data_IF_994558048029
#
_entry.id   IF_994558048029
#
_cell.length_a   1.000
_cell.length_b   1.000
_cell.length_c   1.000
_cell.angle_alpha   90.00
_cell.angle_beta   90.00
_cell.angle_gamma   90.00
#
_symmetry.space_group_name_H-M   'P 1'
#
loop_
_entity.id
_entity.type
_entity.pdbx_description
1 polymer ?
#
# COMPACT_ATOMS: atom_id res chain seq x y z
N UNK A 1 -0.51 -3.90 38.24
CA UNK A 1 0.42 -2.67 37.47
C UNK A 1 -0.32 -1.64 37.13
N UNK A 2 0.91 -0.63 37.78
CA UNK A 2 0.13 1.15 37.77
C UNK A 2 0.91 1.56 36.50
N UNK A 3 0.29 2.26 35.45
CA UNK A 3 1.08 3.44 34.20
C UNK A 3 1.24 4.77 35.06
N UNK A 4 2.48 4.86 34.95
CA UNK A 4 2.71 6.65 35.13
C UNK A 4 2.57 7.20 33.92
N UNK A 5 1.79 8.44 33.92
CA UNK A 5 1.50 9.43 32.76
C UNK A 5 2.61 10.03 32.29
N UNK A 6 3.19 9.81 31.40
CA UNK A 6 3.88 10.63 30.44
C UNK A 6 3.79 12.62 30.05
N UNK A 7 4.56 12.95 29.54
CA UNK A 7 4.26 14.53 29.08
C UNK A 7 2.80 14.06 27.87
N UNK A 8 2.87 13.34 27.28
CA UNK A 8 1.43 12.87 26.35
C UNK A 8 0.89 11.86 26.62
N UNK A 9 -0.81 12.09 25.77
CA UNK A 9 -1.57 10.84 25.98
C UNK A 9 -1.62 9.99 25.85
N UNK A 10 -0.68 9.47 25.25
CA UNK A 10 -0.09 8.20 24.78
C UNK A 10 0.97 7.44 25.61
N UNK A 11 0.72 6.00 26.34
CA UNK A 11 1.76 5.64 26.59
C UNK A 11 1.63 3.70 25.73
N UNK A 12 2.68 3.66 25.11
CA UNK A 12 3.08 2.23 24.82
C UNK A 12 4.38 1.39 25.28
N UNK A 13 3.62 0.25 25.48
CA UNK A 13 4.79 -0.62 25.84
C UNK A 13 4.92 -1.54 24.86
N UNK A 14 6.37 -1.23 24.37
CA UNK A 14 6.79 -2.35 23.60
C UNK A 14 7.23 -3.70 23.71
N UNK A 15 7.58 -3.90 25.20
CA UNK A 15 7.59 -5.71 25.40
C UNK A 15 6.99 -5.43 26.73
N UNK A 16 6.53 -6.22 27.21
CA UNK A 16 5.91 -7.02 28.44
C UNK A 16 6.11 -8.20 29.30
N UNK A 17 7.61 -8.48 29.79
CA UNK A 17 8.12 -9.47 30.83
C UNK A 17 7.26 -9.92 32.07
N UNK A 18 6.47 -10.71 32.25
CA UNK A 18 5.60 -11.06 33.38
C UNK A 18 7.03 -12.52 34.22
N UNK A 19 6.97 -12.24 35.23
CA UNK A 19 7.83 -12.91 36.12
C UNK A 19 6.78 -13.53 37.16
N UNK A 20 6.27 -14.93 37.41
CA UNK A 20 5.64 -15.36 37.87
C UNK A 20 5.81 -16.65 38.25
N UNK A 21 5.50 -17.65 39.34
CA UNK A 21 5.15 -18.97 39.73
C UNK A 21 4.48 -20.06 39.35
N UNK A 22 4.86 -20.49 38.18
CA UNK A 22 4.19 -21.67 37.71
C UNK A 22 2.99 -22.75 38.45
N UNK A 23 1.80 -22.49 38.32
CA UNK A 23 0.73 -23.03 39.17
C UNK A 23 0.94 -22.81 40.52
N UNK A 24 1.14 -21.32 40.75
CA UNK A 24 0.95 -21.18 42.41
C UNK A 24 -0.26 -21.32 42.67
N UNK A 25 -0.42 -21.64 44.17
CA UNK A 25 -1.67 -22.03 44.78
C UNK A 25 -2.45 -20.75 45.03
N UNK A 26 -3.76 -21.13 44.91
CA UNK A 26 -4.85 -19.72 44.63
C UNK A 26 -4.52 -18.91 43.10
N UNK A 27 -3.89 -19.21 42.04
CA UNK A 27 -3.79 -18.80 40.58
C UNK A 27 -4.66 -19.30 40.12
N UNK A 28 -5.96 -18.49 39.55
CA UNK A 28 -6.82 -18.69 38.41
C UNK A 28 -6.86 -18.48 37.60
N UNK A 29 -6.51 -18.86 36.47
CA UNK A 29 -6.55 -18.56 34.83
C UNK A 29 -7.67 -17.75 34.61
N UNK A 30 -7.37 -16.83 33.87
CA UNK A 30 -8.43 -16.30 32.93
C UNK A 30 -9.00 -17.21 31.87
N UNK A 31 -10.64 -17.35 32.48
CA UNK A 31 -11.26 -18.19 31.47
C UNK A 31 -11.47 -18.04 30.07
N UNK A 32 -11.25 -17.01 29.62
CA UNK A 32 -10.91 -16.37 28.15
C UNK A 32 -9.62 -15.93 27.46
N UNK A 33 -8.70 -16.47 28.20
CA UNK A 33 -7.27 -16.44 27.49
C UNK A 33 -7.53 -17.48 25.87
N UNK A 34 -7.61 -16.40 24.74
CA UNK A 34 -7.24 -17.53 24.23
C UNK A 34 -5.98 -17.43 23.48
N UNK A 35 -5.09 -18.65 23.92
CA UNK A 35 -4.07 -19.00 23.73
C UNK A 35 -3.55 -19.05 22.54
N UNK A 36 -4.24 -19.47 21.62
CA UNK A 36 -3.68 -19.94 19.98
C UNK A 36 -3.62 -18.60 19.29
N UNK A 37 -4.46 -17.87 19.25
CA UNK A 37 -4.19 -16.04 18.93
C UNK A 37 -2.91 -15.08 18.80
N UNK A 38 -2.35 -15.77 20.22
CA UNK A 38 -0.84 -15.61 20.63
C UNK A 38 -0.09 -16.63 20.24
N UNK A 39 -0.67 -17.91 20.08
CA UNK A 39 0.68 -18.37 19.17
C UNK A 39 0.92 -18.81 18.28
N UNK A 40 -0.22 -17.53 17.26
CA UNK A 40 -0.55 -17.22 15.77
C UNK A 40 0.55 -16.58 15.30
N UNK A 41 0.90 -15.62 16.39
CA UNK A 41 1.38 -14.42 15.94
C UNK A 41 3.13 -14.27 15.99
N UNK A 42 3.44 -15.11 16.21
CA UNK A 42 5.02 -15.26 17.11
C UNK A 42 6.06 -15.24 15.72
N UNK A 43 5.57 -16.08 14.59
CA UNK A 43 6.52 -15.61 13.22
C UNK A 43 5.99 -16.04 11.77
N UNK A 44 5.13 -15.52 11.36
CA UNK A 44 4.56 -15.53 10.10
C UNK A 44 5.70 -15.95 9.19
N UNK A 45 6.51 -15.28 9.00
CA UNK A 45 7.44 -14.68 8.53
C UNK A 45 6.99 -13.42 6.99
N UNK A 46 8.16 -12.86 6.20
CA UNK A 46 7.42 -11.76 5.37
C UNK A 46 6.40 -12.53 4.47
N UNK A 47 5.48 -11.93 4.00
CA UNK A 47 4.79 -12.08 3.01
C UNK A 47 5.51 -12.06 1.91
N UNK A 48 5.68 -13.53 1.01
CA UNK A 48 6.34 -13.77 -0.02
C UNK A 48 5.61 -13.23 -1.81
N UNK A 49 6.15 -12.97 -2.79
CA UNK A 49 5.01 -12.91 -3.82
C UNK A 49 5.03 -14.47 -4.42
N UNK A 50 3.64 -14.57 -4.42
CA UNK A 50 2.78 -15.91 -4.47
C UNK A 50 1.44 -15.62 -5.89
N UNK A 51 1.31 -16.45 -6.79
CA UNK A 51 -0.02 -15.95 -7.68
C UNK A 51 -1.05 -16.20 -7.11
N UNK A 52 -1.39 -16.54 -5.47
CA UNK A 52 -2.76 -16.15 -5.19
C UNK A 52 -2.76 -14.87 -4.31
N UNK A 53 -1.58 -13.67 -4.07
CA UNK A 53 -1.58 -12.58 -3.53
C UNK A 53 -1.16 -11.47 -4.44
N UNK A 54 -1.91 -10.43 -4.68
CA UNK A 54 -1.39 -9.77 -5.98
C UNK A 54 -0.92 -10.44 -7.17
N UNK A 55 -1.70 -11.18 -7.90
CA UNK A 55 -1.38 -11.89 -8.65
C UNK A 55 0.02 -11.86 -8.93
N UNK A 56 0.57 -12.59 -7.85
CA UNK A 56 2.25 -12.81 -8.50
C UNK A 56 3.23 -11.51 -8.03
N UNK A 57 2.52 -10.39 -8.53
CA UNK A 57 3.40 -8.81 -7.80
C UNK A 57 4.76 -9.04 -7.05
N UNK A 58 6.13 -8.78 -6.87
CA UNK A 58 6.94 -8.89 -6.22
C UNK A 58 7.67 -7.53 -5.65
N UNK A 59 7.38 -6.39 -6.99
CA UNK A 59 8.11 -4.85 -6.91
C UNK A 59 6.65 -4.51 -7.52
N UNK A 60 6.39 -3.12 -6.64
CA UNK A 60 5.00 -2.47 -7.33
C UNK A 60 5.36 -1.51 -7.09
N UNK A 61 5.45 -0.63 -7.91
CA UNK A 61 5.66 0.84 -7.58
C UNK A 61 4.28 2.06 -7.60
N UNK A 62 4.46 2.94 -6.63
CA UNK A 62 3.15 4.19 -6.42
C UNK A 62 3.38 4.92 -7.32
N UNK A 63 2.12 5.19 -7.85
CA UNK A 63 1.80 6.27 -9.24
C UNK A 63 1.67 7.36 -9.04
N UNK A 64 1.90 8.14 -8.18
CA UNK A 64 1.40 9.35 -8.17
C UNK A 64 1.09 10.13 -8.74
N UNK A 65 -0.17 10.63 -9.50
CA UNK A 65 -0.66 11.69 -10.75
C UNK A 65 -1.45 12.74 -9.70
N UNK A 66 -1.61 13.46 -10.31
CA UNK A 66 -2.64 14.71 -9.99
C UNK A 66 -3.16 16.00 -10.49
N UNK A 67 -3.77 16.57 -9.96
CA UNK A 67 -4.33 17.50 -11.08
C UNK A 67 -3.57 18.29 -12.55
N UNK A 68 -2.22 18.07 -12.09
CA UNK A 68 -1.23 18.86 -12.92
C UNK A 68 -0.32 18.25 -13.40
N UNK A 69 -0.29 16.78 -13.00
CA UNK A 69 0.99 15.92 -13.49
C UNK A 69 0.05 14.44 -13.92
N UNK A 70 0.16 13.76 -15.05
CA UNK A 70 0.13 12.50 -15.80
C UNK A 70 0.90 11.64 -16.18
N UNK A 71 1.22 10.74 -15.88
CA UNK A 71 2.30 9.65 -16.14
C UNK A 71 2.25 9.53 -17.94
N UNK A 72 3.20 10.01 -18.85
CA UNK A 72 2.98 9.36 -20.30
C UNK A 72 3.95 8.07 -20.27
N UNK A 73 3.93 7.79 -21.94
CA UNK A 73 4.73 6.74 -22.02
C UNK A 73 5.98 6.40 -21.84
N UNK A 74 6.44 7.69 -21.68
CA UNK A 74 8.03 8.13 -21.56
C UNK A 74 8.67 7.76 -20.09
N UNK A 75 7.40 8.71 -19.44
CA UNK A 75 7.71 8.42 -18.12
C UNK A 75 7.76 6.89 -17.48
N UNK A 76 6.98 6.19 -18.18
CA UNK A 76 6.90 4.86 -17.28
C UNK A 76 8.04 4.08 -17.99
N UNK A 77 8.87 4.28 -19.12
CA UNK A 77 10.23 3.39 -19.51
C UNK A 77 10.88 2.92 -18.67
N UNK A 78 11.17 3.33 -17.63
CA UNK A 78 12.57 3.63 -16.44
C UNK A 78 12.07 2.65 -15.57
N UNK A 79 10.67 2.73 -15.59
CA UNK A 79 9.58 1.74 -13.90
C UNK A 79 9.34 0.52 -14.59
N UNK A 80 9.54 0.44 -16.07
CA UNK A 80 9.04 -0.94 -16.73
C UNK A 80 10.41 -1.70 -16.78
N UNK A 81 11.50 -1.08 -17.17
CA UNK A 81 12.33 -1.67 -17.91
C UNK A 81 13.83 -1.07 -16.83
N UNK A 82 14.74 -2.18 -16.41
CA UNK A 82 16.24 -1.84 -16.35
C UNK A 82 16.76 -1.35 -17.46
N UNK A 83 17.15 -0.22 -17.80
CA UNK A 83 18.11 0.46 -18.72
C UNK A 83 19.69 0.71 -18.38
N UNK A 84 19.87 0.16 -19.47
CA UNK A 84 21.56 0.35 -19.47
C UNK A 84 22.18 2.16 -19.34
N UNK A 85 23.65 2.49 -19.71
CA UNK A 85 23.93 3.79 -19.58
C UNK A 85 23.15 4.18 -20.93
N UNK A 86 23.23 3.76 -21.90
CA UNK A 86 22.99 4.02 -23.81
C UNK A 86 21.33 4.23 -24.00
N UNK A 87 20.40 4.00 -22.81
CA UNK A 87 19.36 3.57 -22.49
C UNK A 87 18.35 2.51 -23.32
N UNK A 88 19.42 1.47 -23.52
CA UNK A 88 18.90 0.04 -23.91
C UNK A 88 17.77 -0.81 -22.68
N UNK A 89 17.09 -0.99 -23.02
CA UNK A 89 16.31 -2.16 -22.03
C UNK A 89 16.95 -3.14 -22.07
N UNK A 90 17.40 -3.61 -20.81
CA UNK A 90 18.25 -4.74 -20.73
C UNK A 90 17.42 -6.03 -20.07
N UNK A 91 16.37 -5.75 -18.98
CA UNK A 91 15.68 -6.45 -18.29
C UNK A 91 14.07 -5.81 -17.83
N UNK A 92 13.56 -6.62 -16.96
CA UNK A 92 12.49 -5.62 -16.14
C UNK A 92 12.82 -5.16 -15.20
N UNK A 93 11.95 -4.48 -14.28
CA UNK A 93 12.23 -3.54 -13.20
C UNK A 93 10.60 -3.46 -12.35
N UNK A 94 9.86 -2.90 -12.25
CA UNK A 94 8.71 -3.01 -11.25
C UNK A 94 7.74 -4.14 -12.76
N UNK A 95 7.01 -5.27 -11.67
CA UNK A 95 6.04 -5.93 -12.10
C UNK A 95 4.52 -5.22 -11.67
N UNK A 96 4.39 -4.45 -11.12
CA UNK A 96 3.29 -3.73 -11.01
C UNK A 96 3.34 -2.39 -10.45
N UNK A 97 2.06 -1.71 -10.70
CA UNK A 97 1.79 -0.08 -10.83
C UNK A 97 0.23 0.16 -9.69
N UNK A 98 0.65 0.87 -8.68
CA UNK A 98 -0.30 1.32 -7.84
C UNK A 98 -0.80 2.35 -8.43
N UNK A 99 -1.75 2.95 -8.76
CA UNK A 99 -2.28 4.38 -9.78
C UNK A 99 -3.13 5.41 -8.59
N UNK A 100 -2.66 6.19 -7.59
CA UNK A 100 -3.12 7.14 -6.86
C UNK A 100 -3.30 8.78 -6.84
N UNK A 101 -3.73 8.94 -6.61
CA UNK A 101 -3.85 10.69 -6.59
C UNK A 101 -2.64 11.26 -5.42
N UNK A 102 -2.22 12.19 -5.91
CA UNK A 102 -1.64 12.79 -5.24
C UNK A 102 -2.47 14.61 -5.08
N UNK A 103 -2.55 14.69 -3.92
CA UNK A 103 -3.08 16.06 -3.35
C UNK A 103 -4.69 16.35 -3.30
N UNK A 104 -5.13 16.80 -4.52
CA UNK A 104 -6.66 17.38 -4.41
C UNK A 104 -7.53 16.55 -5.93
N UNK A 105 -8.75 16.36 -5.43
CA UNK A 105 -9.46 16.51 -6.73
C UNK A 105 -10.06 18.23 -7.15
N UNK A 106 -10.20 17.82 -8.56
CA UNK A 106 -10.89 18.95 -9.22
C UNK A 106 -11.59 20.16 -7.96
N UNK A 107 -12.79 19.06 -7.08
CA UNK A 107 -13.25 19.96 -5.83
C UNK A 107 -12.67 20.94 -5.10
N UNK A 108 -11.21 20.45 -5.18
CA UNK A 108 -10.51 21.33 -3.92
C UNK A 108 -10.51 20.30 -2.70
N UNK A 109 -11.08 19.51 -2.66
CA UNK A 109 -10.97 18.60 -1.37
C UNK A 109 -9.71 17.43 -1.72
N UNK A 110 -9.38 17.22 -0.55
CA UNK A 110 -8.55 16.54 -0.44
C UNK A 110 -8.36 14.57 -0.37
N UNK A 111 -7.52 13.78 -0.97
CA UNK A 111 -8.09 12.41 -1.17
C UNK A 111 -8.60 11.76 -0.36
N UNK A 112 -7.84 12.47 0.97
CA UNK A 112 -7.73 11.82 2.08
C UNK A 112 -9.39 12.23 2.89
N UNK A 113 -9.85 13.25 2.58
CA UNK A 113 -11.18 13.94 2.94
C UNK A 113 -12.51 13.43 2.27
N UNK A 114 -13.67 14.54 2.86
CA UNK A 114 -15.17 13.76 2.44
C UNK A 114 -15.07 14.31 0.54
N UNK A 115 -14.77 13.60 -0.49
CA UNK A 115 -14.93 13.28 -1.51
C UNK A 115 -16.12 12.64 -1.64
N UNK A 116 -16.78 13.28 -3.13
CA UNK A 116 -18.11 12.23 -3.06
C UNK A 116 -17.91 11.82 -4.61
N UNK A 117 -18.80 11.09 -5.10
CA UNK A 117 -18.97 10.56 -6.51
C UNK A 117 -18.53 11.24 -7.81
N UNK A 118 -18.23 12.61 -8.10
CA UNK A 118 -17.99 13.16 -8.65
C UNK A 118 -16.56 13.18 -8.86
N UNK A 119 -15.69 13.34 -7.47
CA UNK A 119 -14.44 13.07 -7.35
C UNK A 119 -14.31 11.92 -7.87
N UNK A 120 -14.11 10.80 -7.55
CA UNK A 120 -13.88 9.70 -7.78
C UNK A 120 -14.19 9.10 -9.43
N UNK A 121 -14.99 9.78 -10.00
CA UNK A 121 -15.54 9.18 -11.20
C UNK A 121 -14.43 10.56 -12.00
N UNK A 122 -13.74 11.22 -11.84
CA UNK A 122 -13.17 12.00 -12.52
C UNK A 122 -11.38 11.45 -12.19
N UNK A 123 -11.14 10.59 -10.97
CA UNK A 123 -10.34 10.13 -10.90
C UNK A 123 -9.76 9.01 -11.96
N UNK A 124 -10.93 8.02 -12.09
CA UNK A 124 -11.05 6.93 -12.59
C UNK A 124 -10.60 7.61 -14.23
N UNK A 125 -11.18 8.57 -15.04
CA UNK A 125 -11.57 9.12 -16.39
C UNK A 125 -10.06 9.14 -16.60
N UNK A 126 -9.03 10.04 -15.38
CA UNK A 126 -7.53 10.27 -15.23
C UNK A 126 -6.83 9.27 -15.45
N UNK A 127 -6.65 8.08 -14.85
CA UNK A 127 -6.36 6.92 -14.51
C UNK A 127 -6.51 6.24 -15.50
N UNK A 128 -7.81 5.94 -17.09
CA UNK A 128 -7.69 5.69 -18.29
C UNK A 128 -7.69 6.54 -18.85
N UNK A 129 -7.30 8.12 -19.06
CA UNK A 129 -7.02 8.94 -20.01
C UNK A 129 -6.21 8.18 -21.22
N UNK A 130 -6.76 9.15 -22.78
CA UNK A 130 -6.12 8.56 -23.89
C UNK A 130 -4.33 9.28 -23.40
N UNK A 131 -3.19 8.04 -23.34
CA UNK A 131 -1.89 8.62 -23.82
C UNK A 131 -1.71 8.91 -22.48
N UNK A 132 -2.13 8.54 -21.08
CA UNK A 132 -1.88 8.93 -19.97
C UNK A 132 -2.12 8.10 -19.03
N UNK A 133 -1.50 7.47 -17.90
CA UNK A 133 -1.39 6.82 -16.87
C UNK A 133 -1.65 5.32 -17.29
N UNK A 134 -2.36 4.47 -16.89
CA UNK A 134 -2.86 3.43 -17.18
C UNK A 134 -2.92 2.92 -19.11
N UNK A 135 -3.28 3.90 -19.54
CA UNK A 135 -3.09 3.86 -21.09
C UNK A 135 -1.93 4.29 -21.20
N UNK A 136 -1.11 4.86 -20.89
CA UNK A 136 0.34 4.86 -21.30
C UNK A 136 1.51 3.90 -20.60
N UNK A 137 1.15 2.85 -19.19
CA UNK A 137 1.90 2.52 -19.11
C UNK A 137 1.00 0.72 -19.58
N UNK A 138 0.18 0.34 -20.75
CA UNK A 138 0.07 -0.62 -21.45
C UNK A 138 0.50 -0.18 -22.74
N UNK A 139 0.89 0.90 -23.23
CA UNK A 139 1.61 1.32 -24.85
C UNK A 139 2.78 1.27 -24.33
N UNK A 140 3.33 1.63 -23.01
CA UNK A 140 5.25 1.06 -22.42
C UNK A 140 5.33 0.11 -22.72
N UNK A 141 4.58 -0.77 -21.84
CA UNK A 141 4.50 -2.48 -21.85
C UNK A 141 4.49 -3.38 -22.96
N UNK A 142 4.10 -2.65 -23.74
CA UNK A 142 4.37 -3.37 -25.38
C UNK A 142 5.23 -3.24 -26.08
N UNK A 143 6.24 -2.26 -25.79
CA UNK A 143 7.24 -1.89 -26.17
C UNK A 143 8.36 -2.80 -25.57
N UNK A 144 8.12 -2.72 -23.92
CA UNK A 144 9.29 -3.61 -23.61
C UNK A 144 9.23 -5.11 -22.97
N UNK A 145 7.90 -5.39 -23.06
CA UNK A 145 7.21 -6.51 -24.00
C UNK A 145 8.51 -7.40 -25.44
N UNK A 146 7.76 -6.39 -26.21
CA UNK A 146 8.12 -6.49 -27.63
C UNK A 146 9.94 -6.59 -28.01
N UNK A 147 10.50 -5.92 -26.82
CA UNK A 147 11.91 -5.78 -27.23
C UNK A 147 12.26 -6.47 -25.90
N UNK A 148 12.07 -7.18 -24.73
CA UNK A 148 12.87 -8.39 -23.85
C UNK A 148 12.14 -9.96 -24.82
N UNK A 149 11.46 -9.82 -25.39
CA UNK A 149 10.87 -11.13 -25.99
C UNK A 149 9.95 -12.05 -25.21
N UNK A 150 9.39 -10.93 -24.42
CA UNK A 150 8.16 -11.87 -23.08
C UNK A 150 7.68 -12.19 -23.66
N UNK A 151 6.77 -13.42 -22.90
CA UNK A 151 5.63 -14.82 -23.93
C UNK A 151 4.52 -13.71 -23.77
N UNK A 152 2.82 -13.61 -24.67
CA UNK A 152 2.69 -12.74 -25.10
C UNK A 152 1.58 -13.41 -23.91
N UNK A 153 1.39 -14.29 -23.10
CA UNK A 153 0.39 -14.28 -22.08
C UNK A 153 1.21 -13.41 -21.18
N UNK A 154 2.26 -13.06 -20.80
CA UNK A 154 3.11 -12.06 -19.52
C UNK A 154 2.37 -10.89 -19.40
N UNK A 155 1.80 -10.16 -18.66
CA UNK A 155 1.11 -8.61 -18.30
C UNK A 155 2.00 -8.22 -16.82
N UNK A 156 2.06 -6.93 -17.29
CA UNK A 156 2.60 -6.16 -16.02
C UNK A 156 1.17 -6.06 -15.14
N UNK A 157 0.79 -6.13 -13.87
CA UNK A 157 -0.08 -5.38 -12.98
C UNK A 157 -0.41 -4.38 -12.75
N UNK A 158 -1.34 -4.09 -12.64
CA UNK A 158 -1.95 -2.49 -11.93
C UNK A 158 -3.03 -2.36 -11.37
N UNK A 159 -3.10 -1.60 -10.48
CA UNK A 159 -3.85 -1.33 -9.00
C UNK A 159 -4.58 -0.18 -8.86
N UNK A 160 -5.38 -0.52 -8.63
CA UNK A 160 -6.37 1.31 -8.04
C UNK A 160 -6.76 1.46 -6.92
N UNK A 161 -6.69 2.75 -7.04
CA UNK A 161 -6.81 2.90 -5.13
C UNK A 161 -8.88 3.25 -5.02
N UNK A 162 -9.31 2.70 -4.01
CA UNK A 162 -10.29 3.08 -3.06
C UNK A 162 -10.13 3.77 -1.92
N UNK A 163 -10.97 4.58 -2.39
CA UNK A 163 -10.64 5.58 -1.55
C UNK A 163 -11.70 5.53 -0.20
N UNK A 164 -11.43 6.22 0.88
CA UNK A 164 -12.74 5.55 2.35
C UNK A 164 -13.64 6.26 2.32
N UNK A 165 -15.05 6.12 2.19
CA UNK A 165 -16.04 6.83 2.30
C UNK A 165 -16.63 7.16 3.25
N UNK A 166 -15.95 8.49 3.93
CA UNK A 166 -16.58 8.63 5.28
C UNK A 166 -17.25 8.91 5.55
N UNK A 167 -17.91 8.49 7.05
CA UNK A 167 -19.10 8.75 7.59
C UNK A 167 -19.59 10.00 7.79
N UNK A 168 -18.42 11.08 7.61
CA UNK A 168 -19.59 12.52 7.99
C UNK A 168 -20.43 12.79 6.27
N UNK A 169 -19.44 11.96 5.21
CA UNK A 169 -20.04 12.05 3.70
C UNK A 169 -21.46 11.45 3.72
N UNK A 170 -22.68 12.48 4.17
CA UNK A 170 -24.05 11.85 3.84
C UNK A 170 -24.63 12.43 2.61
N UNK A 171 -23.79 12.83 1.60
CA UNK A 171 -24.38 13.34 0.18
C UNK A 171 -23.47 12.62 -0.50
N UNK A 172 -22.86 11.85 -1.21
CA UNK A 172 -22.03 11.19 -1.77
C UNK A 172 -22.36 11.20 -3.31
N UNK A 173 -23.75 10.84 -3.49
CA UNK A 173 -24.08 11.09 -5.15
C UNK A 173 -25.06 9.46 -5.21
N UNK A 174 -25.73 9.66 -6.19
CA UNK A 174 -26.86 8.38 -6.82
C UNK A 174 -25.68 7.70 -7.41
N UNK A 175 -25.41 6.45 -6.82
CA UNK A 175 -24.48 5.68 -7.25
C UNK A 175 -24.95 4.29 -8.06
N UNK A 176 -26.33 4.03 -7.40
CA UNK A 176 -27.08 3.04 -8.18
C UNK A 176 -28.04 3.21 -9.78
N UNK A 177 -28.16 4.78 -9.36
CA UNK A 177 -29.37 5.54 -10.36
C UNK A 177 -31.00 5.30 -9.92
N UNK A 178 -31.08 5.51 -8.79
CA UNK A 178 -32.28 5.39 -7.82
C UNK A 178 -32.68 6.41 -7.95
N UNK A 179 -32.30 7.42 -8.00
CA UNK A 179 -32.35 9.37 -8.12
C UNK A 179 -32.12 10.00 -6.36
N UNK A 180 -31.28 8.70 -5.57
CA UNK A 180 -31.15 9.21 -4.22
C UNK A 180 -29.90 8.93 -4.19
N UNK A 181 -29.28 9.97 -3.58
CA UNK A 181 -27.46 10.27 -2.95
C UNK A 181 -27.37 9.38 -1.98
N UNK A 182 -26.21 8.46 -1.89
CA UNK A 182 -25.46 7.56 -1.02
C UNK A 182 -25.09 8.91 0.18
N UNK A 183 -25.67 7.92 1.40
CA UNK A 183 -25.16 8.63 2.25
C UNK A 183 -24.18 7.69 3.51
N UNK A 184 -22.75 7.70 3.21
CA UNK A 184 -21.71 7.19 3.71
C UNK A 184 -21.53 6.96 5.48
N UNK A 185 -22.51 7.40 5.87
CA UNK A 185 -22.87 6.79 7.27
C UNK A 185 -23.26 5.70 7.67
N UNK A 186 -24.47 5.28 6.92
CA UNK A 186 -25.06 4.07 6.40
C UNK A 186 -24.00 2.81 5.78
N UNK A 187 -24.22 1.86 5.87
CA UNK A 187 -23.33 0.63 5.43
C UNK A 187 -24.09 0.15 4.00
N UNK A 188 -25.45 0.37 4.22
CA UNK A 188 -26.12 -0.05 2.84
C UNK A 188 -25.57 0.91 1.54
N UNK A 189 -25.60 2.13 1.62
CA UNK A 189 -24.54 2.75 0.91
C UNK A 189 -23.79 2.72 0.61
N UNK A 190 -22.87 2.84 1.43
CA UNK A 190 -21.49 2.86 1.51
C UNK A 190 -20.85 1.56 0.35
N UNK A 191 -21.37 0.18 0.10
CA UNK A 191 -21.63 -1.08 -0.69
C UNK A 191 -21.27 -0.58 -1.65
N UNK A 192 -22.18 -0.03 -2.46
CA UNK A 192 -22.63 0.43 -3.57
C UNK A 192 -21.74 0.69 -4.38
N UNK A 193 -20.77 1.39 -3.68
CA UNK A 193 -19.86 2.56 -4.61
C UNK A 193 -18.72 1.67 -5.42
N UNK A 194 -18.65 0.34 -5.71
CA UNK A 194 -17.29 0.02 -6.09
C UNK A 194 -17.67 -0.85 -7.39
N UNK A 195 -17.59 -0.57 -8.84
CA UNK A 195 -17.58 -1.38 -9.49
C UNK A 195 -17.67 -0.59 -10.81
N UNK A 196 -16.58 -1.11 -11.60
CA UNK A 196 -16.39 -0.96 -12.98
C UNK A 196 -14.81 -1.02 -13.77
N UNK A 197 -14.70 -2.06 -14.50
CA UNK A 197 -13.35 -2.98 -15.15
C UNK A 197 -13.05 -2.55 -16.71
N UNK A 198 -11.66 -2.34 -16.82
CA UNK A 198 -10.94 -1.99 -18.41
C UNK A 198 -10.31 -2.87 -18.63
N UNK A 199 -10.45 -4.03 -19.60
CA UNK A 199 -9.42 -4.89 -20.33
C UNK A 199 -8.54 -4.35 -21.31
N UNK A 200 -6.94 -4.70 -21.10
CA UNK A 200 -6.03 -4.58 -21.43
C UNK A 200 -5.32 -5.46 -21.74
N UNK A 201 -4.46 -5.49 -23.03
CA UNK A 201 -3.41 -6.30 -23.60
C UNK A 201 -2.10 -6.93 -22.86
N UNK A 202 -1.57 -5.91 -22.34
CA UNK A 202 0.01 -5.84 -21.70
C UNK A 202 -0.18 -6.04 -20.30
N UNK A 203 -1.44 -5.26 -19.94
CA UNK A 203 -1.37 -5.13 -18.89
C UNK A 203 -2.80 -5.37 -17.76
N UNK A 204 -2.93 -6.22 -16.72
CA UNK A 204 -4.00 -6.45 -16.07
C UNK A 204 -4.65 -5.60 -14.73
N UNK A 205 -5.62 -5.51 -14.54
CA UNK A 205 -5.87 -5.36 -12.81
C UNK A 205 -5.72 -6.68 -12.01
N UNK A 206 -4.76 -6.13 -11.03
CA UNK A 206 -4.84 -7.21 -10.49
C UNK A 206 -4.99 -7.09 -8.59
N UNK A 207 -5.86 -6.32 -8.55
CA UNK A 207 -6.18 -5.67 -7.12
C UNK A 207 -6.49 -4.10 -6.85
N UNK A 208 -7.19 -3.84 -5.97
CA UNK A 208 -7.58 -2.68 -5.27
C UNK A 208 -6.52 -2.21 -3.89
N UNK A 209 -6.42 -1.19 -3.60
CA UNK A 209 -5.57 -0.52 -2.11
C UNK A 209 -6.59 0.31 -1.60
N UNK A 210 -6.89 -0.27 -0.64
CA UNK A 210 -7.12 0.44 0.42
C UNK A 210 -6.84 1.83 0.77
N UNK A 211 -6.93 3.20 0.41
CA UNK A 211 -6.44 4.38 0.68
C UNK A 211 -6.29 4.95 2.08
N UNK A 212 -7.20 4.49 3.11
CA UNK A 212 -6.68 5.05 4.69
C UNK A 212 -5.74 4.28 5.24
N UNK A 213 -5.17 4.58 5.75
CA UNK A 213 -4.08 4.55 6.39
C UNK A 213 -4.04 3.32 7.64
N UNK A 214 -5.09 4.15 8.34
CA UNK A 214 -5.33 3.73 9.83
C UNK A 214 -6.78 3.45 9.80
N UNK A 215 -6.81 1.72 10.98
CA UNK A 215 -8.33 1.63 10.43
C UNK A 215 -8.77 2.18 11.48
N UNK A 216 -10.42 2.66 11.61
CA UNK A 216 -11.13 3.17 12.52
C UNK A 216 -11.57 1.99 13.21
N UNK A 217 -11.41 1.85 14.57
CA UNK A 217 -12.00 0.73 16.00
C UNK A 217 -13.94 0.90 15.42
N UNK A 218 -14.26 1.63 14.69
CA UNK A 218 -15.87 1.28 14.71
C UNK A 218 -15.91 0.33 14.03
N UNK A 219 -17.22 -0.46 14.19
CA UNK A 219 -18.06 -1.61 14.03
C UNK A 219 -18.39 -1.43 12.35
N UNK A 220 -19.12 -0.07 11.75
CA UNK A 220 -19.38 0.62 10.48
C UNK A 220 -17.36 0.35 9.63
N UNK A 221 -16.72 0.58 10.16
CA UNK A 221 -15.25 0.97 9.38
C UNK A 221 -14.95 -1.09 8.85
N UNK A 222 -15.03 -1.81 10.09
CA UNK A 222 -14.91 -3.32 10.22
C UNK A 222 -16.17 -3.91 9.23
N UNK A 223 -17.36 -3.47 9.20
CA UNK A 223 -17.95 -4.51 8.06
C UNK A 223 -17.81 -3.80 6.81
N UNK A 224 -17.34 -2.25 6.56
CA UNK A 224 -17.20 -1.94 5.09
C UNK A 224 -15.79 -2.43 4.45
N UNK A 225 -14.73 -2.42 5.43
CA UNK A 225 -13.46 -3.16 4.75
C UNK A 225 -13.25 -4.72 4.39
N UNK A 226 -14.40 -5.30 5.19
CA UNK A 226 -14.69 -6.75 4.65
C UNK A 226 -15.74 -7.11 3.51
N UNK A 227 -16.68 -6.24 3.58
CA UNK A 227 -17.69 -5.89 2.30
C UNK A 227 -17.06 -5.99 0.94
N UNK A 228 -16.54 -5.20 1.15
CA UNK A 228 -15.17 -4.47 -0.05
C UNK A 228 -14.09 -5.66 -0.05
N UNK A 229 -13.54 -6.09 0.34
CA UNK A 229 -12.49 -7.37 0.16
C UNK A 229 -13.11 -8.34 -0.08
N UNK A 230 -14.32 -9.24 0.18
CA UNK A 230 -15.24 -9.92 -0.48
C UNK A 230 -15.67 -9.55 -1.72
N UNK A 231 -16.39 -8.67 -1.95
CA UNK A 231 -16.86 -8.10 -3.74
C UNK A 231 -15.58 -8.31 -4.13
N UNK A 232 -14.27 -7.82 -3.26
CA UNK A 232 -12.80 -7.58 -4.66
C UNK A 232 -12.52 -9.17 -5.08
N UNK A 233 -12.87 -10.29 -3.52
CA UNK A 233 -12.41 -11.44 -4.10
C UNK A 233 -13.20 -12.17 -5.00
N UNK A 234 -14.59 -11.95 -5.14
CA UNK A 234 -15.59 -12.56 -5.65
C UNK A 234 -15.42 -12.40 -6.97
N UNK A 235 -14.46 -10.84 -7.53
CA UNK A 235 -14.55 -10.92 -9.14
C UNK A 235 -13.32 -10.96 -9.12
N UNK A 236 -12.23 -12.04 -8.08
CA UNK A 236 -11.06 -12.67 -8.73
C UNK A 236 -9.75 -11.47 -8.28
N UNK A 237 -10.01 -10.75 -7.83
CA UNK A 237 -9.08 -9.48 -7.48
C UNK A 237 -8.60 -9.01 -5.85
N UNK A 238 -7.84 -8.87 -5.69
CA UNK A 238 -6.85 -8.71 -4.02
C UNK A 238 -7.36 -7.12 -3.73
N UNK A 239 -8.00 -7.10 -2.40
CA UNK A 239 -7.99 -5.76 -1.53
C UNK A 239 -6.48 -5.83 -0.39
N UNK A 240 -6.07 -4.57 -0.89
CA UNK A 240 -4.78 -4.58 0.19
C UNK A 240 -4.28 -3.58 0.65
N UNK A 241 -3.71 -3.31 1.66
CA UNK A 241 -3.64 -2.25 2.40
C UNK A 241 -2.09 -1.42 2.94
N UNK A 242 -1.75 -0.26 3.08
CA UNK A 242 -0.26 0.12 3.10
C UNK A 242 -0.80 0.58 4.33
N UNK A 243 -0.45 0.68 5.80
CA UNK A 243 -0.66 0.97 7.08
C UNK A 243 0.41 2.02 7.01
N UNK A 244 0.16 3.26 7.58
CA UNK A 244 1.51 3.83 8.29
C UNK A 244 2.05 3.40 9.77
N UNK A 245 3.52 3.45 9.91
CA UNK A 245 3.62 2.72 11.40
C UNK A 245 3.45 2.88 12.24
N UNK A 246 3.11 1.79 12.73
CA UNK A 246 1.92 1.88 14.01
C UNK A 246 0.30 2.11 13.93
N UNK A 247 0.06 2.24 12.75
CA UNK A 247 -1.31 2.41 12.82
C UNK A 247 -2.60 1.44 13.55
N UNK A 248 -3.61 1.91 13.71
CA UNK A 248 -4.29 1.02 14.62
C UNK A 248 -4.82 -0.07 13.44
N UNK A 249 -5.29 -1.12 13.47
CA UNK A 249 -5.31 -2.45 12.85
C UNK A 249 -4.22 -3.28 12.52
N UNK A 250 -3.25 -2.71 12.14
CA UNK A 250 -2.13 -3.32 12.08
C UNK A 250 -2.17 -4.66 12.42
N UNK A 251 -2.25 -5.30 13.81
CA UNK A 251 -2.14 -6.09 14.05
C UNK A 251 -3.77 -7.36 14.16
N UNK A 252 -4.90 -6.87 13.13
CA UNK A 252 -6.08 -7.79 12.68
C UNK A 252 -6.06 -7.57 11.48
N UNK A 253 -5.21 -7.04 10.53
CA UNK A 253 -5.11 -6.49 9.07
C UNK A 253 -5.66 -7.77 8.10
N UNK A 254 -5.23 -9.19 8.57
CA UNK A 254 -5.82 -10.39 7.47
C UNK A 254 -7.66 -10.65 8.32
N UNK A 255 -7.75 -10.17 9.59
CA UNK A 255 -9.13 -10.00 9.86
C UNK A 255 -10.28 -9.33 9.44
N UNK A 256 -9.28 -8.38 8.48
CA UNK A 256 -10.67 -7.00 7.84
C UNK A 256 -10.50 -7.84 6.30
N UNK A 257 -10.12 -8.86 5.98
CA UNK A 257 -10.23 -9.55 4.56
C UNK A 257 -8.86 -9.00 3.90
N UNK A 258 -7.80 -8.61 3.79
CA UNK A 258 -7.17 -8.03 3.23
C UNK A 258 -6.14 -9.49 2.76
N UNK A 259 -5.85 -8.98 1.21
CA UNK A 259 -4.98 -10.03 0.91
C UNK A 259 -3.37 -9.77 1.40
N UNK A 260 -3.16 -8.77 1.30
CA UNK A 260 -1.61 -8.55 2.55
C UNK A 260 -2.09 -7.07 2.70
N UNK A 261 -1.00 -6.36 3.65
CA UNK A 261 -0.74 -5.62 4.40
C UNK A 261 0.73 -5.30 4.18
N UNK A 262 1.22 -4.01 3.45
CA UNK A 262 2.37 -3.11 3.40
C UNK A 262 2.72 -2.20 4.32
N UNK A 263 3.54 -2.75 5.35
CA UNK A 263 4.10 -1.71 6.35
C UNK A 263 4.68 -0.24 5.83
N UNK A 264 5.02 0.71 5.82
CA UNK A 264 5.51 1.85 5.73
C UNK A 264 6.20 2.21 7.13
N UNK A 265 7.78 2.09 7.14
CA UNK A 265 8.68 2.48 8.23
C UNK A 265 8.36 3.94 8.49
N UNK A 266 8.16 4.89 7.85
CA UNK A 266 8.14 6.19 7.90
C UNK A 266 9.19 6.70 8.48
N UNK A 267 10.52 6.09 8.22
CA UNK A 267 12.09 6.61 8.05
C UNK A 267 11.88 8.21 7.69
N UNK A 268 12.27 7.93 5.81
CA UNK A 268 12.64 8.95 5.31
C UNK A 268 12.36 10.55 5.33
N UNK A 269 11.04 10.67 5.27
CA UNK A 269 10.16 11.96 5.81
C UNK A 269 10.77 13.30 6.65
N UNK A 270 11.03 12.45 8.10
CA UNK A 270 11.54 13.46 9.09
C UNK A 270 12.63 12.61 9.19
N UNK A 271 13.74 14.17 9.54
CA UNK A 271 15.07 13.25 10.00
C UNK A 271 15.53 13.59 11.68
N UNK A 272 14.29 13.09 12.12
CA UNK A 272 14.37 13.01 13.52
C UNK A 272 13.92 11.68 13.85
N UNK A 273 13.02 10.79 12.98
CA UNK A 273 12.56 9.57 12.91
C UNK A 273 13.79 8.70 12.84
N UNK A 274 13.73 7.63 14.51
CA UNK A 274 15.17 6.84 15.06
C UNK A 274 15.20 5.82 13.44
N UNK A 275 17.09 5.48 13.31
CA UNK A 275 16.59 4.34 12.56
C UNK A 275 16.17 2.97 12.76
N UNK A 276 15.83 2.92 14.20
CA UNK A 276 14.95 1.86 14.75
C UNK A 276 13.89 1.63 14.16
N UNK A 277 13.10 2.46 13.54
CA UNK A 277 11.70 2.19 12.78
C UNK A 277 11.85 1.18 11.86
N UNK A 278 13.23 1.46 10.69
CA UNK A 278 13.57 0.46 10.11
C UNK A 278 13.35 -1.33 10.96
N UNK A 279 14.06 -1.12 11.48
CA UNK A 279 13.94 -2.61 12.68
C UNK A 279 12.88 -2.62 13.12
N UNK A 280 12.12 -1.79 13.69
CA UNK A 280 10.50 -2.41 14.21
C UNK A 280 9.80 -3.16 13.25
N UNK A 281 9.79 -1.59 12.29
CA UNK A 281 8.47 -2.70 10.68
C UNK A 281 9.12 -4.03 10.83
N UNK A 282 10.57 -4.31 10.00
CA UNK A 282 11.01 -5.50 9.64
C UNK A 282 10.33 -6.14 11.01
N UNK A 283 10.60 -6.24 12.10
CA UNK A 283 10.46 -7.37 13.17
C UNK A 283 8.57 -7.39 13.09
N UNK A 284 8.41 -6.33 12.95
CA UNK A 284 6.61 -6.24 12.89
C UNK A 284 5.73 -7.26 12.06
N UNK A 285 6.13 -6.72 10.84
CA UNK A 285 6.01 -7.55 9.21
C UNK A 285 5.73 -9.09 9.24
N UNK A 286 7.58 -9.41 9.90
CA UNK A 286 8.16 -10.48 9.60
C UNK A 286 7.20 -11.13 10.73
N UNK A 287 6.89 -10.70 11.93
CA UNK A 287 5.79 -11.27 12.82
C UNK A 287 3.89 -11.34 12.36
N UNK A 288 4.09 -10.99 11.43
CA UNK A 288 2.63 -10.60 11.24
C UNK A 288 2.18 -11.02 9.84
N UNK A 289 3.31 -11.89 8.85
CA UNK A 289 2.95 -12.13 8.12
C UNK A 289 2.51 -10.38 7.00
N UNK A 290 3.21 -9.81 6.67
CA UNK A 290 3.28 -8.59 6.03
C UNK A 290 4.34 -8.41 5.14
N UNK A 291 3.91 -7.21 4.30
CA UNK A 291 5.38 -6.94 3.21
C UNK A 291 5.24 -5.31 3.57
N UNK A 292 6.68 -4.41 3.16
CA UNK A 292 7.24 -3.57 3.53
C UNK A 292 7.35 -2.38 2.03
N UNK A 293 6.89 -1.23 2.59
CA UNK A 293 7.26 -0.11 1.57
C UNK A 293 8.91 0.45 2.06
N UNK A 294 9.59 0.64 0.74
CA UNK A 294 10.43 1.25 0.72
C UNK A 294 9.84 2.68 0.17
N UNK A 295 10.62 3.70 0.85
CA UNK A 295 10.15 5.05 0.79
C UNK A 295 11.60 5.89 -0.02
N UNK A 296 11.35 6.88 -1.26
CA UNK A 296 12.16 7.50 -0.84
C UNK A 296 11.61 9.13 -1.13
N UNK A 297 12.09 10.24 -0.55
CA UNK A 297 12.08 11.14 -0.23
C UNK A 297 11.94 12.32 -1.63
N UNK A 298 11.95 12.87 -2.39
CA UNK A 298 12.06 13.82 -3.50
C UNK A 298 13.32 14.35 -3.30
N UNK A 299 13.59 15.54 -1.74
CA UNK A 299 15.10 15.81 -1.49
C UNK A 299 16.03 14.68 -1.29
N UNK A 300 15.91 13.64 -1.74
CA UNK A 300 16.93 12.27 -1.76
C UNK A 300 17.98 13.34 -3.24
N UNK A 301 17.42 13.91 -3.81
CA UNK A 301 18.16 14.10 -5.29
C UNK A 301 19.06 15.53 -5.10
N UNK A 302 18.84 16.06 -4.03
CA UNK A 302 19.84 17.61 -3.51
C UNK A 302 20.03 17.41 -2.14
N UNK A 303 19.41 16.36 -0.64
CA UNK A 303 19.92 16.64 0.14
C UNK A 303 20.28 15.03 0.52
N UNK A 304 21.58 15.26 1.07
CA UNK A 304 22.22 14.19 0.99
C UNK A 304 21.82 13.26 2.06
N UNK A 305 21.71 14.06 3.47
CA UNK A 305 20.85 13.33 4.65
C UNK A 305 19.58 12.20 3.90
N UNK A 306 18.47 12.86 3.10
CA UNK A 306 17.34 11.88 2.89
C UNK A 306 18.15 11.17 1.61
N UNK A 307 18.98 11.05 0.93
CA UNK A 307 20.09 10.06 -0.32
C UNK A 307 20.65 9.08 0.96
N UNK A 308 20.89 9.09 1.82
CA UNK A 308 21.49 8.19 2.99
C UNK A 308 20.37 7.85 3.83
N UNK A 309 19.40 7.72 4.09
CA UNK A 309 17.94 7.81 4.38
C UNK A 309 17.33 7.15 3.92
N UNK A 310 17.14 6.70 2.75
CA UNK A 310 17.07 5.93 1.64
C UNK A 310 18.10 4.71 1.31
N UNK A 311 19.21 4.60 1.83
CA UNK A 311 19.87 3.61 1.92
C UNK A 311 20.16 2.68 3.00
N UNK A 312 19.44 3.24 3.95
CA UNK A 312 19.08 2.44 5.05
C UNK A 312 18.33 1.84 4.87
N UNK A 313 17.11 1.95 3.93
CA UNK A 313 15.75 1.03 3.67
C UNK A 313 16.73 -0.42 2.66
N UNK A 314 17.71 0.21 1.99
CA UNK A 314 18.09 -1.04 1.15
C UNK A 314 19.25 -1.68 2.25
N UNK A 315 20.06 -1.28 2.71
CA UNK A 315 20.91 -2.29 3.82
C UNK A 315 19.82 -3.00 5.01
N UNK A 316 19.13 -2.20 5.72
CA UNK A 316 18.33 -2.97 6.65
C UNK A 316 17.28 -4.07 5.58
N UNK A 317 17.19 -4.04 4.55
CA UNK A 317 16.77 -5.36 3.97
C UNK A 317 17.37 -6.45 3.55
N UNK A 318 18.87 -6.16 4.06
CA UNK A 318 20.03 -7.26 3.62
C UNK A 318 20.25 -8.12 4.91
N UNK A 319 20.16 -6.48 6.03
CA UNK A 319 20.09 -7.11 7.56
C UNK A 319 19.15 -7.57 8.12
N UNK A 320 17.96 -7.15 7.65
CA UNK A 320 16.55 -8.56 8.28
C UNK A 320 16.04 -9.30 7.17
N UNK A 321 16.53 -8.90 6.61
CA UNK A 321 15.93 -10.05 4.97
C UNK A 321 14.75 -9.82 4.33
N UNK A 322 14.50 -8.62 4.66
CA UNK A 322 13.02 -8.70 3.82
C UNK A 322 13.43 -7.87 2.42
N UNK A 323 14.66 -7.51 1.93
CA UNK A 323 15.01 -7.91 0.23
C UNK A 323 14.78 -9.30 -0.29
N UNK A 324 14.34 -10.36 0.64
CA UNK A 324 14.18 -11.83 -0.06
C UNK A 324 12.83 -12.25 0.51
N UNK A 325 12.67 -12.46 -0.69
CA UNK A 325 11.26 -13.65 -0.16
C UNK A 325 9.58 -12.26 0.16
N UNK A 326 10.52 -11.37 0.32
CA UNK A 326 9.05 -10.36 0.66
C UNK A 326 8.28 -9.20 -0.67
N UNK A 327 7.39 -8.87 -0.83
CA UNK A 327 6.58 -8.04 -1.55
C UNK A 327 6.98 -7.05 -0.79
N UNK A 328 7.50 -6.03 -2.05
CA UNK A 328 7.98 -4.47 -2.11
C UNK A 328 6.70 -3.24 -2.08
N UNK A 329 6.66 -2.67 -1.94
CA UNK A 329 5.98 -1.42 -2.05
C UNK A 329 6.42 -0.35 -2.29
N UNK A 330 6.94 0.41 -3.62
CA UNK A 330 8.12 1.43 -3.39
C UNK A 330 7.28 2.90 -3.36
N UNK A 331 7.39 3.81 -2.27
CA UNK A 331 6.92 5.41 -2.46
C UNK A 331 8.09 6.06 -2.67
N UNK A 332 7.70 6.85 -3.71
CA UNK A 332 8.64 7.91 -4.78
C UNK A 332 7.81 8.90 -4.96
N UNK A 333 8.09 9.81 -4.34
CA UNK A 333 7.43 11.02 -4.05
C UNK A 333 7.48 12.30 -4.91
N UNK A 334 8.32 11.48 -5.85
CA UNK A 334 8.38 12.97 -7.06
C UNK A 334 8.83 11.49 -8.56
N UNK A 335 8.06 11.80 -9.24
CA UNK A 335 8.65 11.41 -10.68
C UNK A 335 9.96 11.55 -10.71
N UNK A 336 10.59 10.43 -11.64
CA UNK A 336 12.07 10.91 -11.95
C UNK A 336 13.46 10.16 -10.51
N UNK A 337 13.09 10.95 -9.34
CA UNK A 337 13.80 10.49 -8.37
C UNK A 337 14.22 9.52 -8.54
N UNK A 338 13.65 8.46 -8.67
CA UNK A 338 13.98 6.79 -8.42
C UNK A 338 15.90 6.37 -9.39
N UNK A 339 15.29 7.24 -10.54
CA UNK A 339 16.15 7.12 -11.72
C UNK A 339 17.53 8.19 -11.66
N UNK A 340 17.23 8.98 -10.71
CA UNK A 340 18.37 9.98 -11.01
C UNK A 340 19.39 9.45 -9.48
N UNK A 341 18.67 8.89 -8.32
CA UNK A 341 19.30 8.48 -7.45
C UNK A 341 19.80 6.84 -7.97
N UNK A 342 19.39 6.04 -8.48
CA UNK A 342 20.09 4.90 -9.17
C UNK A 342 21.61 5.45 -10.29
N UNK A 343 21.29 6.31 -10.76
CA UNK A 343 22.63 6.64 -11.72
C UNK A 343 23.48 7.22 -11.09
N UNK A 344 23.39 7.51 -10.06
CA UNK A 344 24.55 7.95 -8.78
C UNK A 344 25.51 7.15 -8.60
N UNK A 345 24.92 5.53 -8.73
CA UNK A 345 25.65 4.76 -7.52
C UNK A 345 26.71 3.82 -8.62
N UNK A 346 27.91 4.67 -8.68
CA UNK A 346 29.03 3.84 -8.67
C UNK A 346 29.20 2.87 -8.03
N UNK A 347 28.97 1.47 -8.38
CA UNK A 347 28.83 0.18 -7.94
C UNK A 347 30.23 -0.22 -7.81
#
# INVERSE_FOLDING_TARGET
MRFVYGVYTWAGCAELTVYGKKNASGATALANANLEKVRMALDAGYQAPTKSVLKGAGDICLMYHSLDYDYTEKDFMPYLAYLDTDGNIKDTMFDGFLFLLSGKFPSGVAQHMNSVKTDWEWELKQVFANGKNAMALETAAAKVKKELGLADDYKFKYYLSVYYPRPDTTNFGDVDGDGVSEDCSKFEDCRKIINKNAAFKNIELAGFYWFHEAIDSSENSYKLINNIADQTKERGYDLFWIPYYCASGVSEWAEYGFATACMQPNYVFNLTTPLSNIKNAADIIKRLGMCIEIEISGDALSKDAYYRRYLEYLKGGIYYGYMKDCIHMYCVQQSGVFFQCHGKVDI
#
